data_IF_510341413504
#
_entry.id   IF_510341413504
#
_cell.length_a   1.000
_cell.length_b   1.000
_cell.length_c   1.000
_cell.angle_alpha   90.00
_cell.angle_beta   90.00
_cell.angle_gamma   90.00
#
_symmetry.space_group_name_H-M   'P 1'
#
loop_
_entity.id
_entity.type
_entity.pdbx_description
1 polymer ?
#
# COMPACT_ATOMS: atom_id res chain seq x y z
N UNK A 1 15.85 0.94 23.88
CA UNK A 1 15.36 1.86 23.05
C UNK A 1 14.39 2.33 23.92
N UNK A 2 14.39 3.58 24.60
CA UNK A 2 13.43 3.93 25.08
C UNK A 2 12.09 4.20 24.91
N UNK A 3 12.00 4.40 23.68
CA UNK A 3 11.04 4.94 22.57
C UNK A 3 9.70 3.80 22.54
N UNK A 4 10.27 2.31 22.41
CA UNK A 4 9.20 1.79 22.54
C UNK A 4 8.31 1.40 23.69
N UNK A 5 8.72 1.29 24.59
CA UNK A 5 8.31 1.27 25.67
C UNK A 5 7.11 1.97 26.29
N UNK A 6 7.00 2.96 25.46
CA UNK A 6 5.77 4.38 25.60
C UNK A 6 4.78 4.07 24.99
N UNK A 7 5.09 3.67 23.89
CA UNK A 7 4.57 3.13 22.65
C UNK A 7 3.74 2.24 22.82
N UNK A 8 4.51 0.60 23.32
CA UNK A 8 4.02 -0.50 23.86
C UNK A 8 2.75 -0.42 25.01
N UNK A 9 3.24 0.86 25.98
CA UNK A 9 2.13 1.25 27.08
C UNK A 9 1.02 1.43 26.71
N UNK A 10 1.10 2.71 25.70
CA UNK A 10 0.09 2.99 25.16
C UNK A 10 -0.95 2.20 24.16
N UNK A 11 -0.70 1.47 23.53
CA UNK A 11 -1.25 0.02 23.14
C UNK A 11 -1.99 -0.83 23.93
N UNK A 12 -1.35 -1.23 25.14
CA UNK A 12 -2.08 -1.85 25.67
C UNK A 12 -2.97 -1.81 26.79
N UNK A 13 -3.37 -0.79 26.52
CA UNK A 13 -4.52 0.62 27.22
C UNK A 13 -5.18 0.97 25.92
N UNK A 14 -5.16 0.93 24.63
CA UNK A 14 -5.94 1.28 24.06
C UNK A 14 -7.17 0.70 23.43
N UNK A 15 -8.25 1.18 24.19
CA UNK A 15 -9.80 0.44 23.70
C UNK A 15 -10.06 0.18 21.78
N UNK A 16 -9.16 1.08 21.24
CA UNK A 16 -9.24 0.98 19.54
C UNK A 16 -7.58 1.12 19.04
N UNK A 17 -7.04 0.98 18.32
CA UNK A 17 -5.97 1.19 17.63
C UNK A 17 -6.02 1.13 16.06
N UNK A 18 -5.71 2.38 15.69
CA UNK A 18 -5.58 2.84 14.28
C UNK A 18 -4.44 2.78 13.84
N UNK A 19 -3.92 1.40 12.67
CA UNK A 19 -2.24 1.79 12.03
C UNK A 19 -2.94 2.38 10.68
N UNK A 20 -2.35 3.37 10.67
CA UNK A 20 -2.14 4.28 9.29
C UNK A 20 -0.94 3.94 8.46
N UNK A 21 -0.83 3.56 7.47
CA UNK A 21 -0.09 3.25 6.70
C UNK A 21 0.48 3.76 5.09
N UNK A 22 1.73 3.58 4.70
CA UNK A 22 2.11 4.19 3.55
C UNK A 22 2.79 3.48 3.22
N UNK A 23 3.64 3.43 1.91
CA UNK A 23 4.41 2.60 0.78
C UNK A 23 5.88 2.41 1.39
N UNK A 24 6.37 2.91 2.66
CA UNK A 24 7.70 2.29 3.07
C UNK A 24 7.26 0.90 4.38
N UNK A 25 5.58 0.72 4.22
CA UNK A 25 5.93 -0.72 5.18
C UNK A 25 5.92 -1.69 4.03
N UNK A 26 5.84 -1.63 2.62
CA UNK A 26 5.63 -2.29 1.37
C UNK A 26 7.13 -2.49 0.85
N UNK A 27 8.12 -1.62 1.41
CA UNK A 27 9.38 -1.64 0.83
C UNK A 27 9.92 -2.83 0.98
N UNK A 28 9.78 -3.85 2.00
CA UNK A 28 10.56 -4.50 2.35
C UNK A 28 10.67 -5.72 1.60
N UNK A 29 9.01 -5.72 0.95
CA UNK A 29 7.98 -6.85 0.32
C UNK A 29 8.61 -6.08 -0.96
N UNK A 30 9.43 -5.78 -1.60
CA UNK A 30 10.22 -5.36 -3.02
C UNK A 30 9.41 -4.33 -3.70
N UNK A 31 8.16 -3.69 -2.79
CA UNK A 31 7.35 -2.44 -3.93
C UNK A 31 8.16 -1.60 -3.73
N UNK A 32 8.95 -0.76 -4.89
CA UNK A 32 8.99 0.40 -4.67
C UNK A 32 8.27 1.70 -4.27
N UNK A 33 8.87 2.32 -3.46
CA UNK A 33 8.36 3.68 -2.62
C UNK A 33 8.73 4.88 -4.08
N UNK A 34 7.67 6.18 -3.57
CA UNK A 34 7.57 7.25 -4.34
C UNK A 34 9.27 8.27 -4.51
N UNK A 35 10.23 7.52 -3.34
CA UNK A 35 11.29 7.80 -3.48
C UNK A 35 12.57 7.09 -3.89
N UNK A 36 12.02 5.82 -4.36
CA UNK A 36 13.19 4.81 -5.05
C UNK A 36 13.33 5.04 -6.75
N UNK A 37 14.56 5.12 -7.17
CA UNK A 37 14.69 5.62 -8.21
C UNK A 37 13.80 4.24 -9.09
N UNK A 38 13.10 4.68 -10.40
CA UNK A 38 12.34 3.76 -11.62
C UNK A 38 13.65 2.90 -12.46
N UNK A 39 13.20 2.01 -12.40
CA UNK A 39 14.44 0.75 -13.30
C UNK A 39 13.77 0.75 -14.53
N UNK A 40 14.67 -0.28 -15.02
CA UNK A 40 13.93 -0.81 -16.49
C UNK A 40 13.77 0.57 -17.79
N UNK A 41 12.26 -0.14 -18.06
CA UNK A 41 11.30 0.53 -19.19
C UNK A 41 10.97 2.40 -18.39
N UNK A 42 11.16 1.93 -17.28
CA UNK A 42 10.29 2.88 -16.48
C UNK A 42 11.21 4.13 -15.86
N UNK A 43 12.53 3.58 -15.84
CA UNK A 43 13.92 4.95 -15.39
C UNK A 43 13.59 5.88 -16.29
N UNK A 44 12.67 6.45 -16.93
CA UNK A 44 13.05 7.89 -17.87
C UNK A 44 11.88 8.62 -17.00
N UNK A 45 11.01 7.77 -16.38
CA UNK A 45 9.47 9.00 -15.90
C UNK A 45 9.58 9.00 -14.18
N UNK A 46 8.45 10.06 -14.36
CA UNK A 46 8.48 10.53 -12.37
C UNK A 46 6.93 9.52 -12.20
N UNK A 47 6.87 8.81 -11.58
CA UNK A 47 5.78 8.47 -10.74
C UNK A 47 4.33 9.57 -10.77
N UNK A 48 4.76 10.47 -10.45
CA UNK A 48 4.23 11.70 -9.66
C UNK A 48 3.47 12.36 -11.00
N UNK A 49 4.51 11.93 -12.20
CA UNK A 49 3.90 12.70 -13.73
C UNK A 49 2.69 11.64 -14.27
N UNK A 50 2.67 10.65 -14.07
CA UNK A 50 1.68 9.60 -14.40
C UNK A 50 1.08 9.44 -13.82
N UNK A 51 0.57 9.33 -12.43
CA UNK A 51 -0.33 9.02 -11.46
C UNK A 51 -1.06 9.86 -11.89
N UNK A 52 -1.85 10.88 -12.23
CA UNK A 52 -2.77 12.00 -12.78
C UNK A 52 -3.83 11.45 -13.81
N UNK A 53 -5.24 11.96 -13.48
CA UNK A 53 -6.38 12.32 -14.47
C UNK A 53 -5.91 12.83 -15.63
N UNK A 54 -4.67 13.90 -15.81
CA UNK A 54 -4.50 14.83 -17.06
C UNK A 54 -3.14 13.87 -17.92
N UNK A 55 -2.59 13.03 -17.06
CA UNK A 55 -1.52 12.29 -18.01
C UNK A 55 -2.19 10.82 -18.31
N UNK A 56 -3.30 10.31 -17.59
CA UNK A 56 -4.29 9.38 -18.17
C UNK A 56 -5.00 9.86 -20.33
N UNK A 57 -5.76 11.50 -19.61
CA UNK A 57 -6.61 11.80 -20.61
C UNK A 57 -5.26 12.09 -22.08
N UNK A 58 -3.91 12.36 -21.78
CA UNK A 58 -3.10 12.46 -23.13
C UNK A 58 -2.44 11.26 -23.05
N UNK A 59 -2.59 9.92 -22.60
CA UNK A 59 -2.00 8.85 -23.00
C UNK A 59 -2.14 7.90 -22.42
N UNK A 60 -3.55 7.49 -22.54
CA UNK A 60 -3.95 6.15 -21.88
C UNK A 60 -3.50 5.09 -21.57
N UNK A 61 -2.71 4.65 -23.09
CA UNK A 61 -2.05 3.49 -22.85
C UNK A 61 -0.74 3.32 -22.24
N UNK A 62 -0.02 4.02 -22.21
CA UNK A 62 1.09 4.92 -21.21
C UNK A 62 0.62 4.62 -19.90
N UNK A 63 -0.35 5.26 -19.29
CA UNK A 63 -0.63 5.33 -17.92
C UNK A 63 -1.29 3.64 -17.68
N UNK A 64 -1.95 2.65 -18.40
CA UNK A 64 -2.51 1.80 -18.69
C UNK A 64 -1.46 0.61 -18.51
N UNK A 65 0.29 0.98 -19.05
CA UNK A 65 1.28 0.03 -19.29
C UNK A 65 1.40 0.59 -17.68
N UNK A 66 1.94 1.04 -17.09
CA UNK A 66 1.98 1.84 -15.78
C UNK A 66 1.40 0.67 -14.93
N UNK A 67 0.41 0.99 -14.64
CA UNK A 67 -0.90 0.42 -13.50
C UNK A 67 -0.46 -1.42 -13.40
N UNK A 68 -0.23 -1.75 -15.71
CA UNK A 68 -0.33 -3.25 -15.04
C UNK A 68 1.06 -3.54 -14.70
N UNK A 69 2.41 -2.48 -15.08
CA UNK A 69 3.35 -3.56 -14.23
C UNK A 69 3.43 -3.17 -13.15
N UNK A 70 2.49 -2.06 -11.96
CA UNK A 70 2.94 -2.38 -10.89
C UNK A 70 2.42 -3.22 -10.49
N UNK A 71 0.94 -3.89 -10.96
CA UNK A 71 -0.13 -4.92 -10.58
C UNK A 71 0.98 -5.80 -10.52
N UNK A 72 1.94 -6.07 -11.61
CA UNK A 72 2.52 -7.55 -11.64
C UNK A 72 3.53 -7.77 -10.84
N UNK A 73 4.21 -6.45 -10.16
CA UNK A 73 4.93 -6.16 -9.11
C UNK A 73 4.28 -6.68 -7.97
N UNK A 74 2.81 -5.81 -7.35
CA UNK A 74 2.29 -6.27 -6.25
C UNK A 74 1.59 -7.74 -6.29
N UNK A 75 1.71 -8.50 -7.52
CA UNK A 75 1.44 -9.66 -7.54
C UNK A 75 2.25 -11.17 -7.05
N UNK A 76 3.64 -10.23 -7.36
CA UNK A 76 5.04 -11.23 -7.23
C UNK A 76 5.64 -10.94 -5.17
N UNK A 77 5.18 -9.87 -4.78
CA UNK A 77 5.65 -9.51 -3.63
C UNK A 77 4.81 -10.03 -2.06
N UNK A 78 5.21 -10.47 -1.52
CA UNK A 78 4.80 -11.02 -0.50
C UNK A 78 4.72 -10.33 1.06
N UNK A 79 3.89 -10.60 2.02
CA UNK A 79 4.08 -9.37 3.14
C UNK A 79 4.93 -9.79 4.06
N UNK A 80 5.57 -8.48 4.16
CA UNK A 80 6.80 -8.55 5.20
C UNK A 80 6.39 -8.62 6.70
N UNK A 81 7.41 -8.86 7.43
CA UNK A 81 7.52 -8.76 9.16
C UNK A 81 6.59 -7.87 9.47
N UNK A 82 6.46 -6.30 9.14
CA UNK A 82 5.34 -5.41 9.42
C UNK A 82 3.83 -5.75 8.92
N UNK A 83 3.94 -6.37 8.04
CA UNK A 83 1.83 -6.45 7.71
C UNK A 83 1.93 -7.68 8.74
N UNK A 84 2.96 -8.59 8.97
CA UNK A 84 2.35 -9.78 9.57
C UNK A 84 2.18 -9.23 11.06
N UNK A 85 3.07 -8.04 11.53
CA UNK A 85 2.75 -8.00 13.00
C UNK A 85 1.30 -7.27 13.27
N UNK A 86 1.15 -6.39 12.32
CA UNK A 86 -0.14 -5.94 12.53
C UNK A 86 -0.80 -7.18 12.44
N UNK A 87 -1.50 -8.12 11.43
CA UNK A 87 -1.78 -9.20 11.73
C UNK A 87 -2.12 -9.66 13.27
N UNK A 88 -0.73 -9.93 13.41
CA UNK A 88 -0.48 -11.05 14.71
C UNK A 88 -1.39 -9.84 16.02
N UNK A 89 -0.83 -8.67 15.96
CA UNK A 89 -1.92 -7.65 16.95
C UNK A 89 -3.13 -7.66 17.06
N UNK A 90 -3.68 -7.69 15.79
CA UNK A 90 -5.14 -8.11 15.73
C UNK A 90 -5.78 -9.40 16.12
N UNK A 91 -4.99 -10.29 16.28
CA UNK A 91 -5.01 -12.17 16.42
C UNK A 91 -4.84 -12.08 17.38
N UNK A 92 -4.21 -10.98 18.56
CA UNK A 92 -4.11 -11.05 19.71
C UNK A 92 -5.34 -10.48 20.75
N UNK A 93 -6.25 -10.03 20.08
CA UNK A 93 -7.02 -9.70 20.43
C UNK A 93 -7.43 -8.33 21.05
N UNK A 94 -6.81 -7.17 20.39
CA UNK A 94 -6.85 -5.81 20.28
C UNK A 94 -7.79 -5.17 18.94
N UNK A 95 -8.41 -4.59 19.45
CA UNK A 95 -9.34 -4.14 18.20
C UNK A 95 -8.58 -2.81 17.51
N UNK A 96 -8.05 -3.25 16.07
CA UNK A 96 -7.06 -2.61 15.59
C UNK A 96 -7.84 -2.35 13.84
N UNK A 97 -7.84 -1.83 13.66
CA UNK A 97 -8.38 -0.68 12.12
C UNK A 97 -6.99 -0.73 11.16
N UNK A 98 -7.13 -0.83 9.86
CA UNK A 98 -5.80 -0.53 9.64
C UNK A 98 -6.57 0.32 8.07
N UNK A 99 -6.03 1.79 8.40
CA UNK A 99 -5.95 2.72 6.90
C UNK A 99 -4.86 2.91 6.17
N UNK A 100 -4.59 2.66 4.69
CA UNK A 100 -3.78 2.63 4.38
C UNK A 100 -3.88 3.66 2.67
N UNK A 101 -2.49 4.13 2.70
CA UNK A 101 -2.39 5.04 1.30
C UNK A 101 -1.78 3.79 0.23
N UNK A 102 -1.73 2.87 0.73
CA UNK A 102 -1.18 1.81 -0.35
C UNK A 102 -2.55 1.38 -1.28
N UNK A 103 -1.73 0.78 -2.42
CA UNK A 103 -2.98 0.70 -3.25
C UNK A 103 -2.78 -1.05 -4.25
N UNK A 104 -1.63 -1.57 -3.24
CA UNK A 104 -1.57 -3.19 -2.60
C UNK A 104 -2.66 -3.82 -1.83
N UNK A 105 -2.38 -4.74 -2.11
CA UNK A 105 -3.14 -5.95 -1.18
C UNK A 105 -2.64 -6.49 -0.12
N UNK A 106 -0.96 -6.30 0.18
CA UNK A 106 -0.52 -6.99 1.19
C UNK A 106 -0.92 -6.74 2.85
N UNK A 107 -1.20 -5.87 3.53
CA UNK A 107 -2.68 -5.99 4.35
C UNK A 107 -3.56 -6.87 4.63
N UNK A 108 -4.60 -7.10 3.63
CA UNK A 108 -5.22 -8.38 3.61
C UNK A 108 -4.30 -9.49 3.14
N UNK A 109 -3.52 -9.51 2.60
CA UNK A 109 -2.69 -11.21 2.30
C UNK A 109 -1.86 -11.34 3.48
N UNK A 110 -1.37 -10.42 4.57
CA UNK A 110 -1.06 -10.98 6.26
C UNK A 110 -2.01 -11.40 7.01
N UNK A 111 -3.20 -11.10 6.47
CA UNK A 111 -4.68 -12.03 7.18
C UNK A 111 -5.17 -10.20 8.02
N UNK A 112 -4.64 -9.01 7.71
CA UNK A 112 -5.49 -8.18 8.13
C UNK A 112 -6.88 -8.06 7.78
N UNK A 113 -7.86 -8.10 8.99
CA UNK A 113 -9.42 -7.12 8.30
C UNK A 113 -9.65 -5.97 8.53
N UNK A 114 -11.00 -5.63 7.46
CA UNK A 114 -11.13 -4.40 7.34
C UNK A 114 -10.26 -3.08 7.30
N UNK A 115 -9.64 -3.70 6.16
CA UNK A 115 -8.41 -2.85 5.54
C UNK A 115 -9.37 -1.37 4.99
N UNK A 116 -9.33 -0.24 5.20
CA UNK A 116 -9.81 0.74 4.72
C UNK A 116 -8.59 1.53 3.53
N UNK A 117 -8.64 1.61 1.86
CA UNK A 117 -7.97 1.89 1.20
C UNK A 117 -8.02 3.53 0.43
N UNK A 118 -7.61 4.40 1.48
CA UNK A 118 -7.54 5.77 0.75
C UNK A 118 -7.57 5.97 -0.63
N UNK A 119 -6.42 5.26 -1.24
CA UNK A 119 -6.10 6.07 -2.96
C UNK A 119 -6.52 4.66 -3.31
N UNK A 120 -7.52 4.04 -3.29
CA UNK A 120 -8.42 2.72 -3.74
C UNK A 120 -7.12 1.55 -4.23
N UNK A 121 -7.33 0.85 -5.32
CA UNK A 121 -6.39 -0.84 -5.23
C UNK A 121 -6.45 -0.75 -6.69
N UNK A 122 -5.19 -1.93 -6.86
CA UNK A 122 -4.48 -2.26 -7.83
C UNK A 122 -5.56 -3.07 -8.39
N UNK A 123 -6.16 -3.60 -7.71
CA UNK A 123 -7.28 -4.89 -7.95
C UNK A 123 -8.68 -4.65 -8.37
N UNK A 124 -9.07 -3.58 -8.30
CA UNK A 124 -10.30 -2.81 -8.82
C UNK A 124 -10.28 -1.68 -9.98
N UNK A 125 -10.09 -1.95 -11.10
CA UNK A 125 -10.10 -0.89 -11.94
C UNK A 125 -11.27 -0.67 -12.42
N UNK A 126 -11.82 0.90 -12.10
CA UNK A 126 -12.63 1.38 -12.33
C UNK A 126 -12.87 1.60 -13.77
N UNK A 127 -14.47 1.37 -14.31
CA UNK A 127 -14.55 1.45 -16.16
C UNK A 127 -15.22 3.07 -16.11
N UNK A 128 -14.64 3.90 -16.65
CA UNK A 128 -15.42 4.91 -17.15
C UNK A 128 -15.83 4.82 -18.36
N UNK A 129 -16.97 4.62 -18.08
CA UNK A 129 -17.91 4.98 -19.64
C UNK A 129 -17.43 5.88 -20.19
N UNK A 130 -17.29 5.51 -21.51
CA UNK A 130 -17.10 6.70 -22.41
C UNK A 130 -18.23 6.99 -23.64
N UNK A 131 -18.03 8.35 -23.49
CA UNK A 131 -20.02 8.20 -24.58
C UNK A 131 -18.99 8.68 -25.77
#
# INVERSE_FOLDING_TARGET
MPEFGSAAKALSHAPEIVIFTGAGISAESGIPTYNDPLTGIWAPYDPRNMETAKAFRENPPLVWGWYLWRRQQASKAAPNDAHLAVSRLAKSGYNVSVITQNIDDLHQRAGSVDVLHLHGSLHRPAAWLTE
#
